data_IF_811434098899
#
_entry.id   IF_811434098899
#
_cell.length_a   1.000
_cell.length_b   1.000
_cell.length_c   1.000
_cell.angle_alpha   90.00
_cell.angle_beta   90.00
_cell.angle_gamma   90.00
#
_symmetry.space_group_name_H-M   'P 1'
#
loop_
_entity.id
_entity.type
_entity.pdbx_description
1 polymer ?
#
# COMPACT_ATOMS: atom_id res chain seq x y z
N UNK A 1 -0.30 -11.32 14.37
CA UNK A 1 1.02 -11.81 15.46
C UNK A 1 -0.65 -13.37 16.35
N UNK A 2 -1.64 -12.29 16.88
CA UNK A 2 -2.68 -12.70 18.14
C UNK A 2 -3.08 -13.76 17.42
N UNK A 3 -4.27 -13.46 16.35
CA UNK A 3 -5.10 -14.75 15.36
C UNK A 3 -4.07 -15.63 15.12
N UNK A 4 -3.03 -15.64 14.71
CA UNK A 4 -2.07 -16.41 14.07
C UNK A 4 -1.81 -17.86 15.55
N UNK A 5 -1.80 -17.06 16.71
CA UNK A 5 -1.38 -17.84 17.99
C UNK A 5 -2.69 -18.53 18.17
N UNK A 6 -3.93 -17.90 17.85
CA UNK A 6 -5.08 -18.34 18.19
C UNK A 6 -5.81 -19.34 17.20
N UNK A 7 -5.03 -19.56 16.39
CA UNK A 7 -5.99 -20.55 15.39
C UNK A 7 -4.66 -20.82 14.49
N UNK A 8 -3.81 -21.80 15.08
CA UNK A 8 -2.35 -22.39 14.72
C UNK A 8 -2.54 -23.49 13.49
N UNK A 9 -3.76 -24.20 13.60
CA UNK A 9 -3.94 -25.25 12.28
C UNK A 9 -4.68 -24.55 11.17
N UNK A 10 -5.39 -22.95 11.18
CA UNK A 10 -5.70 -22.00 9.78
C UNK A 10 -5.61 -21.20 9.88
N UNK A 11 -4.44 -20.69 9.96
CA UNK A 11 -3.38 -18.99 10.41
C UNK A 11 -3.81 -18.34 8.92
N UNK A 12 -4.21 -19.20 7.84
CA UNK A 12 -4.35 -18.17 6.38
C UNK A 12 -5.94 -17.57 6.84
N UNK A 13 -6.87 -18.43 6.91
CA UNK A 13 -8.20 -18.88 6.68
C UNK A 13 -8.07 -17.29 7.69
N UNK A 14 -7.88 -17.00 9.45
CA UNK A 14 -8.65 -16.41 10.09
C UNK A 14 -7.81 -15.36 9.56
N UNK A 15 -6.55 -14.92 9.49
CA UNK A 15 -5.47 -13.80 9.15
C UNK A 15 -6.44 -13.54 7.74
N UNK A 16 -6.94 -14.15 6.78
CA UNK A 16 -7.64 -13.56 6.17
C UNK A 16 -9.42 -12.33 6.53
N UNK A 17 -9.49 -13.54 7.54
CA UNK A 17 -11.01 -12.90 7.65
C UNK A 17 -10.30 -11.49 8.54
N UNK A 18 -9.50 -11.27 9.33
CA UNK A 18 -8.92 -10.69 10.12
C UNK A 18 -8.49 -9.31 9.51
N UNK A 19 -8.11 -9.57 7.80
CA UNK A 19 -7.63 -8.74 6.92
C UNK A 19 -8.88 -7.83 6.07
N UNK A 20 -10.31 -9.16 6.27
CA UNK A 20 -11.35 -8.30 5.99
C UNK A 20 -11.75 -7.09 6.33
N UNK A 21 -11.57 -7.03 7.62
CA UNK A 21 -11.74 -5.85 8.54
C UNK A 21 -11.34 -4.50 8.05
N UNK A 22 -10.13 -4.72 7.07
CA UNK A 22 -9.46 -3.53 6.61
C UNK A 22 -10.32 -2.99 5.75
N UNK A 23 -10.45 -3.77 4.63
CA UNK A 23 -11.64 -3.84 3.44
C UNK A 23 -12.56 -3.38 3.79
N UNK A 24 -13.45 -4.03 4.59
CA UNK A 24 -14.69 -3.71 5.65
C UNK A 24 -14.72 -1.92 6.39
N UNK A 25 -14.07 -1.96 6.85
CA UNK A 25 -13.09 -0.18 7.11
C UNK A 25 -13.12 0.52 6.10
N UNK A 26 -12.84 0.83 4.71
CA UNK A 26 -12.51 1.17 3.44
C UNK A 26 -13.41 1.52 3.00
N UNK A 27 -15.29 0.10 3.08
CA UNK A 27 -15.56 0.33 2.85
C UNK A 27 -16.81 1.14 3.75
N UNK A 28 -16.91 0.77 4.96
CA UNK A 28 -17.99 1.81 5.61
C UNK A 28 -17.30 2.91 5.69
N UNK A 29 -16.37 3.69 5.78
CA UNK A 29 -15.55 4.90 5.76
C UNK A 29 -15.74 5.64 4.30
N UNK A 30 -15.46 4.61 3.28
CA UNK A 30 -16.27 4.91 2.08
C UNK A 30 -17.40 5.71 1.70
N UNK A 31 -18.60 4.83 1.90
CA UNK A 31 -20.26 5.04 2.08
C UNK A 31 -20.41 6.04 2.72
N UNK A 32 -19.76 5.87 4.14
CA UNK A 32 -20.22 7.33 5.22
C UNK A 32 -19.41 9.09 4.52
N UNK A 33 -18.14 8.88 3.90
CA UNK A 33 -17.64 9.63 3.95
C UNK A 33 -18.09 10.58 2.45
N UNK A 34 -18.62 9.45 1.45
CA UNK A 34 -18.94 9.37 0.28
C UNK A 34 -20.63 10.06 0.11
N UNK A 35 -21.30 9.62 1.40
CA UNK A 35 -23.28 10.09 1.03
C UNK A 35 -23.09 11.32 1.70
N UNK A 36 -22.43 11.91 2.78
CA UNK A 36 -22.00 13.23 3.54
C UNK A 36 -21.66 14.39 2.22
N UNK A 37 -21.52 13.97 1.26
CA UNK A 37 -21.24 14.65 -0.11
C UNK A 37 -20.36 15.70 -0.34
N UNK A 38 -19.54 16.24 -0.99
CA UNK A 38 -18.59 16.67 -1.65
C UNK A 38 -18.69 18.32 -0.68
N UNK A 39 -19.44 18.85 -0.09
CA UNK A 39 -19.51 20.14 0.05
C UNK A 39 -19.71 20.38 2.24
N UNK A 40 -19.48 19.09 2.42
CA UNK A 40 -19.28 18.62 3.81
C UNK A 40 -17.66 18.81 3.81
N UNK A 41 -17.37 19.81 5.08
CA UNK A 41 -15.72 19.72 5.78
C UNK A 41 -15.23 18.72 5.81
N UNK A 42 -13.83 18.75 5.31
CA UNK A 42 -13.34 17.12 6.01
C UNK A 42 -13.24 17.15 6.94
N UNK A 43 -13.35 17.58 8.24
CA UNK A 43 -13.13 17.62 9.40
C UNK A 43 -14.07 16.60 10.09
N UNK A 44 -15.36 17.01 9.31
CA UNK A 44 -16.70 16.19 10.02
C UNK A 44 -15.78 14.40 9.35
N UNK A 45 -15.23 14.63 8.49
CA UNK A 45 -15.74 13.16 7.67
C UNK A 45 -14.31 12.29 8.39
N UNK A 46 -13.42 13.22 8.62
CA UNK A 46 -11.88 12.35 9.50
C UNK A 46 -12.78 12.23 10.92
N UNK A 47 -13.47 12.78 11.42
CA UNK A 47 -14.15 12.58 12.62
C UNK A 47 -15.10 11.53 13.09
N UNK A 48 -15.68 11.00 11.78
CA UNK A 48 -16.21 9.80 12.02
C UNK A 48 -15.29 8.58 12.10
N UNK A 49 -14.12 8.75 12.02
CA UNK A 49 -12.71 7.53 12.59
C UNK A 49 -13.35 7.54 13.51
N UNK A 50 -13.79 8.10 14.42
CA UNK A 50 -13.20 8.63 16.15
C UNK A 50 -14.80 7.49 16.55
N UNK A 51 -15.88 6.94 15.98
CA UNK A 51 -17.07 6.22 16.04
C UNK A 51 -16.42 4.68 16.58
N UNK A 52 -15.82 4.08 15.37
CA UNK A 52 -15.14 2.77 15.21
C UNK A 52 -13.84 2.50 16.51
N UNK A 53 -13.12 3.48 15.99
CA UNK A 53 -11.90 3.83 17.43
C UNK A 53 -12.35 4.25 18.94
N UNK A 54 -13.11 4.33 18.99
CA UNK A 54 -13.80 4.44 20.33
C UNK A 54 -15.21 3.08 21.10
N UNK A 55 -15.57 2.85 20.18
CA UNK A 55 -16.07 0.98 20.09
C UNK A 55 -15.56 0.15 20.23
N UNK A 56 -14.00 -0.13 19.55
CA UNK A 56 -13.10 -1.03 19.46
C UNK A 56 -11.95 -0.73 20.54
N UNK A 57 -11.73 0.35 21.15
CA UNK A 57 -11.31 1.10 22.33
C UNK A 57 -12.00 0.19 23.87
N UNK A 58 -12.82 0.32 23.36
CA UNK A 58 -13.83 0.29 24.77
C UNK A 58 -13.84 -1.39 24.43
N UNK A 59 -14.28 -2.03 23.35
CA UNK A 59 -14.31 -3.77 23.57
C UNK A 59 -12.75 -4.64 24.19
N UNK A 60 -12.00 -3.81 23.74
CA UNK A 60 -10.59 -4.06 23.94
C UNK A 60 -10.42 -4.11 25.25
N UNK A 61 -11.06 -3.06 26.33
CA UNK A 61 -10.73 -3.01 27.89
C UNK A 61 -10.23 -4.29 28.61
N UNK A 62 -11.43 -4.91 28.21
CA UNK A 62 -11.94 -6.48 29.22
C UNK A 62 -11.12 -7.84 28.38
N UNK A 63 -10.46 -7.16 27.42
CA UNK A 63 -9.59 -9.08 26.77
C UNK A 63 -8.06 -9.28 27.49
N UNK A 64 -8.32 -10.40 27.36
CA UNK A 64 -7.20 -10.95 27.57
C UNK A 64 -6.27 -11.61 26.53
N UNK A 65 -5.21 -11.34 25.90
CA UNK A 65 -4.72 -11.59 24.62
C UNK A 65 -4.31 -13.49 25.07
N UNK A 66 -3.94 -14.08 23.80
CA UNK A 66 -3.15 -15.33 24.30
C UNK A 66 -1.72 -14.92 24.65
N UNK A 67 -0.63 -16.02 25.07
CA UNK A 67 0.83 -15.89 24.74
C UNK A 67 1.17 -16.27 23.68
N UNK A 68 1.85 -15.46 22.90
CA UNK A 68 2.28 -16.02 21.61
C UNK A 68 2.76 -17.45 21.28
N UNK A 69 2.83 -17.75 20.03
CA UNK A 69 3.40 -19.41 19.76
C UNK A 69 4.40 -19.55 20.06
N UNK A 70 5.16 -18.33 20.01
CA UNK A 70 6.83 -19.01 20.24
C UNK A 70 7.46 -18.83 21.56
N UNK A 71 6.31 -18.39 22.47
CA UNK A 71 6.84 -18.44 23.99
C UNK A 71 5.95 -19.70 24.16
N UNK A 72 4.70 -20.19 23.54
CA UNK A 72 4.43 -21.73 23.83
C UNK A 72 5.09 -22.58 23.84
N UNK A 73 6.10 -22.25 22.82
CA UNK A 73 7.06 -23.41 21.94
C UNK A 73 8.50 -23.32 22.82
N UNK A 74 8.38 -22.15 23.95
CA UNK A 74 9.63 -22.29 24.48
C UNK A 74 11.07 -21.59 23.67
N UNK A 75 10.80 -20.37 22.64
CA UNK A 75 11.72 -20.22 21.45
C UNK A 75 12.40 -18.94 22.36
N UNK A 76 13.34 -18.93 22.07
CA UNK A 76 13.94 -17.21 23.18
C UNK A 76 14.10 -16.09 22.12
N UNK A 77 14.07 -15.05 23.11
CA UNK A 77 14.03 -13.83 21.90
C UNK A 77 15.11 -13.96 21.03
N UNK A 78 16.19 -14.53 21.24
CA UNK A 78 17.27 -14.11 20.80
C UNK A 78 17.08 -15.24 18.97
N UNK A 79 16.83 -16.23 19.55
CA UNK A 79 16.49 -17.76 18.24
C UNK A 79 14.84 -16.80 17.28
N UNK A 80 14.51 -16.07 17.50
CA UNK A 80 13.57 -15.24 16.97
C UNK A 80 13.95 -14.39 16.21
N UNK A 81 14.92 -13.37 16.90
CA UNK A 81 15.67 -12.55 15.78
C UNK A 81 16.46 -13.30 15.32
N UNK A 82 16.89 -14.18 15.29
CA UNK A 82 17.79 -15.40 14.19
C UNK A 82 16.75 -15.45 13.25
N UNK A 83 15.92 -15.77 13.17
CA UNK A 83 15.01 -16.25 11.97
C UNK A 83 15.21 -14.77 10.76
N UNK A 84 15.09 -13.86 11.21
CA UNK A 84 15.18 -12.65 10.40
C UNK A 84 16.63 -12.55 10.50
N UNK A 85 17.44 -12.58 11.29
CA UNK A 85 19.20 -11.83 10.86
C UNK A 85 19.54 -11.11 10.42
N UNK A 86 20.85 -11.06 10.19
CA UNK A 86 21.16 -9.45 9.33
C UNK A 86 20.73 -9.24 8.22
N UNK A 87 20.42 -10.50 7.21
CA UNK A 87 19.76 -10.04 5.92
C UNK A 87 18.53 -9.66 5.81
N UNK A 88 17.71 -10.05 7.11
CA UNK A 88 16.08 -9.48 6.99
C UNK A 88 16.02 -7.99 7.65
N UNK A 89 17.09 -7.70 8.70
CA UNK A 89 17.55 -6.50 8.96
C UNK A 89 17.95 -5.49 8.44
N UNK A 90 18.70 -5.89 7.47
CA UNK A 90 18.97 -4.97 6.17
C UNK A 90 17.97 -4.42 5.14
N UNK A 91 17.05 -5.15 5.29
CA UNK A 91 15.64 -4.76 4.02
C UNK A 91 15.11 -3.54 4.87
N UNK A 92 14.81 -3.96 5.87
CA UNK A 92 13.45 -3.29 6.94
C UNK A 92 14.19 -1.96 7.57
N UNK A 93 15.35 -2.13 7.82
CA UNK A 93 16.61 -1.07 8.53
C UNK A 93 17.26 0.29 7.14
N UNK A 94 16.99 -0.27 6.01
CA UNK A 94 17.30 0.55 4.80
C UNK A 94 16.15 1.02 4.61
N UNK A 95 15.01 0.27 4.74
CA UNK A 95 13.65 1.70 4.24
C UNK A 95 13.69 2.29 5.49
N UNK A 96 13.32 2.30 6.65
CA UNK A 96 13.07 2.79 7.53
C UNK A 96 13.99 4.04 7.54
N UNK A 97 15.47 3.84 7.24
CA UNK A 97 16.79 4.63 7.41
C UNK A 97 16.39 5.76 6.58
N UNK A 98 15.97 5.57 5.59
CA UNK A 98 16.20 5.93 4.15
C UNK A 98 14.94 7.04 4.20
N UNK A 99 14.10 6.36 4.38
CA UNK A 99 12.75 7.02 4.97
C UNK A 99 12.88 8.59 5.83
N UNK A 100 13.35 8.16 7.28
CA UNK A 100 13.79 9.20 8.05
C UNK A 100 14.94 10.24 7.50
N UNK A 101 15.79 10.02 6.40
CA UNK A 101 17.00 10.51 5.57
C UNK A 101 16.43 11.47 4.64
N UNK A 102 14.95 11.12 4.43
CA UNK A 102 13.97 11.75 3.74
C UNK A 102 12.96 12.87 4.16
N UNK A 103 12.54 12.75 5.41
CA UNK A 103 11.70 13.70 6.53
C UNK A 103 12.87 14.52 7.49
N UNK A 104 14.38 13.94 7.52
CA UNK A 104 15.42 14.93 8.51
C UNK A 104 16.52 15.71 7.30
N UNK A 105 16.19 15.32 6.10
CA UNK A 105 17.21 16.19 5.16
C UNK A 105 18.07 15.42 5.17
N UNK A 106 19.00 13.89 5.59
CA UNK A 106 20.17 13.63 5.57
C UNK A 106 20.88 12.69 4.21
N UNK A 107 21.91 13.46 4.38
CA UNK A 107 22.61 12.75 2.78
C UNK A 107 22.36 11.12 2.40
N UNK A 108 22.29 11.19 1.57
CA UNK A 108 22.45 9.53 1.19
C UNK A 108 23.72 8.64 2.25
N UNK A 109 24.57 9.18 2.52
CA UNK A 109 26.20 8.47 2.63
C UNK A 109 25.47 8.39 4.05
N UNK A 110 25.22 9.39 4.98
CA UNK A 110 24.86 9.00 6.36
C UNK A 110 23.54 8.31 6.61
N UNK A 111 22.57 8.25 5.54
CA UNK A 111 21.29 7.11 5.95
C UNK A 111 22.18 5.70 5.67
N UNK A 112 23.25 5.26 4.54
CA UNK A 112 23.83 4.24 4.27
C UNK A 112 24.40 4.16 5.64
N UNK A 113 25.38 5.01 6.13
CA UNK A 113 26.68 4.61 6.84
C UNK A 113 25.50 4.05 8.37
N UNK A 114 24.42 4.51 8.32
CA UNK A 114 23.22 4.10 9.87
C UNK A 114 22.69 2.89 10.04
N UNK A 115 22.04 2.56 8.46
CA UNK A 115 21.53 1.69 7.92
C UNK A 115 22.85 0.24 8.22
N UNK A 116 23.96 0.59 7.85
CA UNK A 116 25.04 -0.38 7.82
C UNK A 116 25.22 -0.98 9.48
N UNK A 117 25.09 0.17 10.16
CA UNK A 117 25.87 0.02 11.44
C UNK A 117 25.04 -0.20 12.34
N UNK A 118 23.41 -0.33 12.05
CA UNK A 118 22.46 -0.84 13.03
C UNK A 118 22.21 -2.66 12.79
N UNK A 119 22.45 -2.64 11.37
CA UNK A 119 22.45 -4.03 10.66
C UNK A 119 23.47 -5.20 11.05
N UNK A 120 24.84 -4.13 11.27
CA UNK A 120 26.03 -5.43 11.76
C UNK A 120 25.74 -5.44 12.92
N UNK A 121 25.37 -4.33 13.93
CA UNK A 121 24.88 -4.64 15.31
C UNK A 121 23.93 -5.83 15.58
N UNK A 122 22.77 -5.84 14.74
CA UNK A 122 21.93 -6.61 15.07
C UNK A 122 22.69 -7.78 14.28
N UNK A 123 23.72 -8.47 13.52
CA UNK A 123 23.57 -9.30 13.11
C UNK A 123 25.12 -9.84 13.78
N UNK A 124 25.86 -8.93 14.62
CA UNK A 124 26.80 -9.73 15.61
C UNK A 124 26.17 -9.80 16.81
N UNK A 125 24.66 -9.23 16.95
CA UNK A 125 24.28 -10.08 18.24
C UNK A 125 23.47 -11.40 18.52
N UNK A 126 22.84 -11.57 16.69
CA UNK A 126 22.17 -12.48 16.38
C UNK A 126 22.77 -13.71 15.46
N UNK A 127 24.20 -13.18 15.30
CA UNK A 127 25.11 -14.66 14.45
C UNK A 127 24.89 -15.13 13.62
N UNK A 128 23.49 -14.83 12.68
CA UNK A 128 22.39 -15.51 12.04
C UNK A 128 22.57 -14.40 10.59
N UNK A 129 23.14 -15.00 9.37
CA UNK A 129 22.28 -14.10 8.26
C UNK A 129 21.19 -13.99 8.42
N UNK A 130 20.05 -14.50 8.52
CA UNK A 130 18.31 -15.68 8.72
C UNK A 130 18.56 -16.15 8.05
N UNK A 131 16.94 -16.51 7.91
CA UNK A 131 16.36 -17.31 6.86
C UNK A 131 16.47 -16.64 4.93
N UNK A 132 16.78 -18.13 4.02
CA UNK A 132 17.19 -17.10 2.89
C UNK A 132 15.74 -16.93 2.39
N UNK A 133 14.67 -18.05 2.64
CA UNK A 133 13.36 -17.59 2.21
C UNK A 133 12.53 -16.69 3.15
N UNK A 134 12.55 -16.34 3.95
CA UNK A 134 12.26 -15.12 4.63
C UNK A 134 12.70 -14.23 4.01
N UNK A 135 13.99 -13.96 3.55
CA UNK A 135 14.61 -12.39 2.71
C UNK A 135 13.87 -12.58 1.47
N UNK A 136 13.39 -13.59 0.79
CA UNK A 136 13.15 -13.61 -0.89
C UNK A 136 11.27 -13.47 -0.33
N UNK A 137 10.52 -13.99 0.61
CA UNK A 137 9.44 -13.51 0.92
C UNK A 137 9.31 -11.76 1.28
N UNK A 138 10.32 -11.28 1.96
CA UNK A 138 10.33 -9.49 1.98
C UNK A 138 10.35 -9.10 0.72
N UNK A 139 11.56 -9.23 -0.45
CA UNK A 139 11.43 -8.74 -1.16
C UNK A 139 10.34 -9.09 -2.28
N UNK A 140 9.20 -10.03 -2.19
CA UNK A 140 8.67 -10.28 -2.78
C UNK A 140 7.35 -9.49 -1.84
N UNK A 141 7.31 -9.19 -0.96
CA UNK A 141 6.57 -8.28 -0.26
C UNK A 141 6.33 -7.24 -0.79
N UNK A 142 7.39 -6.32 -0.89
CA UNK A 142 7.41 -4.87 -1.64
C UNK A 142 6.92 -4.79 -2.81
N UNK A 143 6.49 -5.29 -4.06
CA UNK A 143 6.28 -5.42 -5.53
C UNK A 143 4.61 -5.77 -5.19
N UNK A 144 4.38 -6.78 -3.94
CA UNK A 144 2.98 -7.12 -3.73
C UNK A 144 2.22 -6.01 -3.35
N UNK A 145 2.74 -5.35 -2.54
CA UNK A 145 1.66 -4.36 -1.64
C UNK A 145 2.08 -3.32 -2.19
N UNK A 146 2.85 -2.81 -2.92
CA UNK A 146 2.96 -1.68 -4.03
C UNK A 146 1.53 -1.99 -5.50
N UNK A 147 1.38 -3.34 -5.53
CA UNK A 147 0.43 -3.61 -6.11
C UNK A 147 -0.56 -3.61 -5.84
N UNK A 148 -1.01 -4.08 -4.38
CA UNK A 148 -2.47 -3.78 -3.39
C UNK A 148 -2.96 -2.54 -3.16
N UNK A 149 -1.45 -1.82 -2.63
CA UNK A 149 -2.44 -0.43 -1.48
C UNK A 149 -1.15 0.93 -2.06
N UNK A 150 -0.37 0.43 -3.16
CA UNK A 150 0.15 1.69 -3.88
C UNK A 150 -0.82 1.79 -4.84
N UNK A 151 -1.65 0.77 -5.63
CA UNK A 151 -2.40 1.24 -6.30
C UNK A 151 -4.19 1.83 -5.27
N UNK A 152 -4.41 1.48 -4.44
CA UNK A 152 -5.54 2.11 -3.57
C UNK A 152 -5.38 3.35 -3.57
N UNK A 153 -4.03 3.82 -3.51
CA UNK A 153 -3.64 5.42 -3.20
C UNK A 153 -3.65 6.02 -4.49
N UNK A 154 -3.51 5.80 -5.52
CA UNK A 154 -4.04 6.46 -6.60
C UNK A 154 -4.86 6.10 -7.58
N UNK A 155 -5.79 5.25 -7.49
CA UNK A 155 -7.06 4.66 -8.28
C UNK A 155 -7.71 5.69 -8.04
N UNK A 156 -7.97 6.85 -6.99
CA UNK A 156 -9.39 7.26 -6.82
C UNK A 156 -8.99 8.48 -8.22
N UNK A 157 -7.66 8.78 -7.65
CA UNK A 157 -7.26 10.22 -8.35
C UNK A 157 -7.20 10.13 -10.11
N UNK A 158 -6.41 8.72 -10.59
CA UNK A 158 -6.34 8.59 -11.86
C UNK A 158 -7.55 7.82 -12.64
N UNK A 159 -8.64 7.45 -11.68
CA UNK A 159 -10.53 7.25 -12.65
C UNK A 159 -11.32 8.54 -12.67
N UNK A 160 -10.52 9.58 -11.39
CA UNK A 160 -11.41 10.97 -11.55
C UNK A 160 -11.56 11.38 -12.61
N UNK A 161 -11.12 11.93 -13.81
CA UNK A 161 -11.69 11.73 -15.21
C UNK A 161 -12.76 11.31 -15.99
N UNK A 162 -12.59 9.75 -15.50
CA UNK A 162 -13.44 9.32 -16.26
C UNK A 162 -14.57 8.48 -15.94
N UNK A 163 -14.35 8.63 -14.23
CA UNK A 163 -15.75 8.58 -13.45
C UNK A 163 -16.43 9.70 -13.31
N UNK A 164 -15.91 11.10 -13.78
CA UNK A 164 -16.69 12.46 -13.95
C UNK A 164 -17.76 12.16 -15.31
N UNK A 165 -17.61 11.69 -16.01
CA UNK A 165 -18.08 11.95 -17.32
C UNK A 165 -19.20 11.13 -17.19
N UNK A 166 -19.21 10.19 -16.21
CA UNK A 166 -20.83 9.58 -15.95
C UNK A 166 -20.85 9.57 -14.81
N UNK A 167 -20.98 10.90 -14.49
CA UNK A 167 -21.16 11.79 -13.09
C UNK A 167 -21.27 10.55 -12.09
N UNK A 168 -20.53 9.69 -11.68
CA UNK A 168 -20.08 9.51 -10.32
C UNK A 168 -18.60 9.90 -9.60
N UNK A 169 -18.74 9.72 -8.34
CA UNK A 169 -17.35 10.40 -7.71
C UNK A 169 -16.73 9.31 -7.91
N UNK A 170 -15.04 9.57 -7.87
CA UNK A 170 -13.99 8.50 -8.18
C UNK A 170 -13.44 7.52 -7.08
N UNK A 171 -14.11 8.27 -5.99
CA UNK A 171 -13.96 7.40 -4.52
C UNK A 171 -14.46 6.06 -4.41
N UNK A 172 -15.76 5.81 -5.51
CA UNK A 172 -16.78 4.51 -5.57
C UNK A 172 -15.56 3.36 -6.24
N UNK A 173 -14.72 3.67 -6.78
CA UNK A 173 -14.02 2.71 -7.44
C UNK A 173 -13.02 2.07 -6.30
N UNK A 174 -12.85 2.83 -5.19
CA UNK A 174 -12.23 2.23 -4.46
C UNK A 174 -12.89 1.43 -3.88
N UNK A 175 -14.08 2.18 -3.24
CA UNK A 175 -15.56 1.52 -1.74
C UNK A 175 -15.53 -0.25 -2.99
N UNK A 176 -15.54 0.13 -4.41
CA UNK A 176 -16.48 -1.12 -5.36
C UNK A 176 -15.67 -2.49 -4.40
N UNK A 177 -13.81 -1.56 -5.22
CA UNK A 177 -12.71 -2.94 -5.43
C UNK A 177 -13.02 -3.33 -4.00
N UNK A 178 -12.75 -3.05 -2.67
CA UNK A 178 -12.91 -3.02 -1.46
C UNK A 178 -13.81 -4.03 -1.18
N UNK A 179 -14.85 -3.64 -1.47
CA UNK A 179 -16.39 -4.52 -1.08
C UNK A 179 -16.20 -5.83 -1.77
N UNK A 180 -15.43 -6.35 -2.64
CA UNK A 180 -14.99 -7.12 -3.80
C UNK A 180 -14.21 -8.17 -2.39
N UNK A 181 -13.02 -7.59 -2.41
CA UNK A 181 -12.07 -7.86 -1.41
C UNK A 181 -12.66 -8.10 0.26
N UNK A 182 -13.44 -7.64 0.86
CA UNK A 182 -13.99 -7.64 1.96
C UNK A 182 -15.06 -8.80 1.93
N UNK A 183 -15.98 -9.21 0.76
CA UNK A 183 -16.45 -10.64 0.53
C UNK A 183 -15.34 -11.61 0.56
N UNK A 184 -14.82 -11.67 -0.30
CA UNK A 184 -13.83 -12.51 -0.58
C UNK A 184 -12.64 -12.88 0.56
N UNK A 185 -12.10 -12.30 1.26
CA UNK A 185 -11.61 -13.25 2.48
C UNK A 185 -12.34 -13.37 3.32
N UNK A 186 -12.98 -13.43 3.34
CA UNK A 186 -14.17 -14.61 4.25
C UNK A 186 -14.49 -16.02 3.65
N UNK A 187 -13.88 -15.95 2.17
CA UNK A 187 -13.92 -17.18 1.61
C UNK A 187 -12.35 -17.76 1.11
N UNK A 188 -11.20 -16.80 1.86
CA UNK A 188 -10.25 -17.62 1.45
C UNK A 188 -9.91 -18.85 1.75
N UNK A 189 -10.38 -19.25 3.18
CA UNK A 189 -10.24 -20.52 3.97
C UNK A 189 -9.98 -21.62 2.61
N UNK A 190 -11.54 -22.01 2.22
CA UNK A 190 -11.44 -23.17 0.96
C UNK A 190 -10.82 -23.05 -0.10
N UNK A 191 -10.49 -21.75 -0.37
CA UNK A 191 -9.27 -21.54 -1.60
C UNK A 191 -7.72 -22.18 -0.94
N UNK A 192 -7.83 -21.86 0.57
CA UNK A 192 -6.11 -22.10 0.55
C UNK A 192 -5.82 -23.77 0.69
N UNK A 193 -7.21 -24.76 0.80
CA UNK A 193 -7.38 -25.74 0.77
C UNK A 193 -6.83 -26.65 -0.88
N UNK A 194 -7.25 -25.76 -1.51
CA UNK A 194 -7.06 -26.14 -3.04
C UNK A 194 -6.09 -25.68 -3.89
N UNK A 195 -5.75 -24.54 -3.93
CA UNK A 195 -3.66 -23.98 -4.04
C UNK A 195 -2.91 -24.03 -3.13
N UNK A 196 -1.98 -23.69 -3.12
CA UNK A 196 -0.83 -23.36 -2.28
C UNK A 196 -0.22 -22.45 -2.71
N UNK A 197 -0.28 -21.63 -1.13
CA UNK A 197 -0.24 -20.24 -1.17
C UNK A 197 0.33 -18.85 -2.11
N UNK A 198 1.60 -19.99 -2.62
CA UNK A 198 2.81 -19.55 -3.58
C UNK A 198 1.96 -19.42 -5.01
N UNK A 199 1.47 -20.54 -5.46
CA UNK A 199 0.58 -20.39 -6.45
C UNK A 199 -0.92 -19.68 -6.21
N UNK A 200 -1.42 -19.61 -4.94
CA UNK A 200 -2.11 -18.25 -5.23
C UNK A 200 -1.52 -16.88 -5.35
N UNK A 201 -0.95 -16.66 -4.78
CA UNK A 201 -0.40 -15.11 -4.94
C UNK A 201 0.07 -15.03 -6.46
N UNK A 202 1.02 -16.08 -7.15
CA UNK A 202 1.68 -15.73 -8.39
C UNK A 202 -0.09 -15.83 -9.17
N UNK A 203 -1.06 -16.55 -9.13
CA UNK A 203 -2.13 -16.27 -9.93
C UNK A 203 -2.94 -15.11 -9.95
N UNK A 204 -3.14 -14.73 -8.19
CA UNK A 204 -3.32 -12.86 -7.96
C UNK A 204 -2.62 -12.14 -8.88
N UNK A 205 -1.17 -12.49 -9.15
CA UNK A 205 -0.47 -11.56 -10.11
C UNK A 205 -0.39 -11.41 -11.09
N UNK A 206 -1.23 -12.70 -12.03
CA UNK A 206 -1.04 -12.67 -13.17
C UNK A 206 -3.20 -12.09 -13.11
N UNK A 207 -4.00 -12.23 -12.67
CA UNK A 207 -5.06 -11.67 -12.96
C UNK A 207 -4.99 -10.27 -12.43
N UNK A 208 -4.25 -9.39 -11.26
CA UNK A 208 -3.64 -8.46 -11.35
C UNK A 208 -3.35 -7.73 -12.36
N UNK A 209 -2.26 -7.87 -13.06
CA UNK A 209 -1.95 -7.56 -14.29
C UNK A 209 -3.14 -7.26 -15.42
N UNK A 210 -3.77 -8.02 -15.75
CA UNK A 210 -5.13 -8.04 -16.60
C UNK A 210 -5.77 -7.34 -16.41
N UNK A 211 -6.08 -6.96 -15.27
CA UNK A 211 -7.27 -6.35 -14.17
C UNK A 211 -6.35 -4.88 -14.29
N UNK A 212 -5.60 -4.25 -14.01
CA UNK A 212 -4.58 -3.12 -14.18
C UNK A 212 -4.45 -2.56 -15.34
N UNK A 213 -4.20 -3.59 -16.60
CA UNK A 213 -4.10 -3.66 -17.97
C UNK A 213 -5.28 -2.98 -18.48
N UNK A 214 -6.40 -3.47 -18.20
CA UNK A 214 -8.20 -3.38 -18.12
C UNK A 214 -8.46 -2.05 -17.44
N UNK A 215 -8.34 -1.68 -16.48
CA UNK A 215 -8.34 -0.42 -15.69
C UNK A 215 -7.96 0.85 -16.45
N UNK A 216 -6.69 0.89 -17.24
CA UNK A 216 -5.93 1.82 -17.83
C UNK A 216 -6.21 2.06 -19.31
N UNK A 217 -7.39 1.47 -19.35
CA UNK A 217 -7.76 1.46 -21.06
C UNK A 217 -9.48 1.54 -20.94
N UNK A 218 -9.94 1.60 -19.36
CA UNK A 218 -11.32 1.34 -19.54
C UNK A 218 -12.07 3.03 -19.75
N UNK A 219 -12.74 2.53 -20.06
CA UNK A 219 -14.25 4.36 -19.87
C UNK A 219 -15.68 3.32 -19.86
N UNK A 220 -16.40 4.53 -18.88
CA UNK A 220 -17.63 4.24 -18.46
C UNK A 220 -17.95 2.95 -17.53
N UNK A 221 -18.37 1.84 -18.22
CA UNK A 221 -19.10 0.81 -17.29
C UNK A 221 -17.94 -0.17 -17.46
N UNK A 222 -17.16 -0.11 -18.43
CA UNK A 222 -15.79 -1.35 -18.36
C UNK A 222 -14.71 -1.03 -17.20
N UNK A 223 -15.16 0.13 -16.16
CA UNK A 223 -14.58 0.41 -15.28
C UNK A 223 -15.04 -0.14 -14.47
N UNK A 224 -16.05 -1.00 -14.37
CA UNK A 224 -16.60 -1.48 -13.28
C UNK A 224 -16.11 -3.19 -13.86
N UNK A 225 -16.25 -3.57 -14.58
CA UNK A 225 -15.60 -4.92 -15.05
C UNK A 225 -14.11 -4.90 -14.93
N UNK A 226 -13.21 -3.98 -15.38
CA UNK A 226 -12.09 -3.67 -14.91
C UNK A 226 -11.47 -4.00 -13.25
N UNK A 227 -12.56 -3.16 -12.62
CA UNK A 227 -12.34 -3.45 -11.51
C UNK A 227 -12.52 -4.25 -10.38
N UNK A 228 -13.34 -5.13 -11.24
CA UNK A 228 -14.24 -6.53 -10.65
C UNK A 228 -12.74 -7.41 -10.40
N UNK A 229 -12.10 -7.29 -11.84
CA UNK A 229 -11.31 -8.50 -12.17
C UNK A 229 -9.66 -7.69 -11.41
N UNK A 230 -9.55 -6.68 -11.13
CA UNK A 230 -8.42 -6.26 -10.06
C UNK A 230 -9.15 -6.48 -8.63
N UNK A 231 -9.93 -6.24 -8.37
CA UNK A 231 -10.68 -6.60 -7.32
C UNK A 231 -10.14 -7.82 -6.55
N UNK A 232 -10.89 -9.07 -7.56
CA UNK A 232 -10.82 -10.59 -7.28
C UNK A 232 -9.32 -10.79 -7.12
N UNK A 233 -8.02 -10.17 -8.12
CA UNK A 233 -6.54 -10.46 -7.78
C UNK A 233 -6.38 -10.07 -6.12
N UNK A 234 -6.41 -8.71 -5.97
CA UNK A 234 -5.63 -8.04 -4.98
C UNK A 234 -6.59 -8.79 -2.86
N UNK A 235 -7.40 -8.83 -3.36
CA UNK A 235 -8.48 -10.48 -2.33
C UNK A 235 -7.54 -10.73 -1.37
N UNK A 236 -6.68 -11.32 -1.97
CA UNK A 236 -5.83 -12.27 -1.33
C UNK A 236 -4.09 -12.44 -1.37
N UNK A 237 -3.45 -11.20 -1.90
CA UNK A 237 -2.28 -10.94 -1.66
C UNK A 237 -1.90 -10.82 0.23
N UNK A 238 -2.53 -9.52 0.70
CA UNK A 238 -2.06 -9.15 2.18
C UNK A 238 -2.12 -10.66 3.02
N UNK A 239 -3.12 -11.28 3.33
CA UNK A 239 -3.55 -12.26 3.37
C UNK A 239 -2.76 -13.38 3.71
N UNK A 240 -2.41 -14.11 2.42
CA UNK A 240 -1.77 -14.82 1.96
C UNK A 240 -0.33 -14.59 2.09
N UNK A 241 -0.08 -13.74 2.13
CA UNK A 241 1.71 -13.32 2.47
C UNK A 241 1.55 -13.94 3.83
N UNK A 242 1.02 -13.14 4.50
CA UNK A 242 1.45 -12.94 6.60
C UNK A 242 1.30 -14.10 6.55
N UNK A 243 0.28 -15.26 6.20
CA UNK A 243 -0.10 -16.66 6.18
C UNK A 243 1.13 -17.27 6.08
N UNK A 244 1.48 -17.27 5.21
CA UNK A 244 2.85 -18.44 4.47
C UNK A 244 4.03 -17.59 5.30
N UNK A 245 3.81 -16.18 5.49
CA UNK A 245 5.05 -16.24 6.76
C UNK A 245 4.79 -17.01 8.24
N UNK A 246 3.45 -16.80 8.30
CA UNK A 246 3.15 -17.44 9.53
C UNK A 246 3.41 -18.87 10.26
N UNK A 247 3.33 -19.53 8.66
CA UNK A 247 3.47 -21.15 8.51
C UNK A 247 5.13 -21.40 8.41
N UNK A 248 5.77 -20.77 7.44
CA UNK A 248 6.95 -21.05 7.35
C UNK A 248 8.07 -20.69 8.63
N UNK A 249 7.60 -19.50 9.36
CA UNK A 249 8.24 -19.12 10.53
C UNK A 249 8.14 -18.74 11.68
N UNK A 250 7.14 -20.45 12.05
CA UNK A 250 6.74 -20.26 13.83
C UNK A 250 7.25 -19.65 14.72
N UNK A 251 9.06 -19.94 14.44
CA UNK A 251 9.94 -19.51 15.45
C UNK A 251 10.00 -18.04 15.56
N UNK A 252 10.20 -16.97 14.14
CA UNK A 252 9.38 -15.89 14.04
C UNK A 252 8.61 -15.56 14.67
N UNK A 253 7.34 -16.00 14.74
CA UNK A 253 6.34 -15.38 16.19
C UNK A 253 6.21 -13.81 15.03
N UNK A 254 5.57 -13.40 16.53
CA UNK A 254 5.16 -11.97 15.93
C UNK A 254 6.06 -11.01 15.11
N UNK A 255 7.23 -11.13 15.51
CA UNK A 255 8.58 -10.58 14.61
C UNK A 255 8.58 -10.50 13.27
N UNK A 256 8.55 -11.74 12.59
CA UNK A 256 8.49 -11.89 11.29
C UNK A 256 7.34 -11.43 10.52
N UNK A 257 5.90 -11.59 11.49
CA UNK A 257 4.69 -10.99 10.95
C UNK A 257 5.04 -9.61 10.95
N UNK A 258 5.05 -8.75 11.94
CA UNK A 258 4.66 -7.57 12.28
C UNK A 258 6.27 -7.13 11.16
N UNK A 259 7.91 -7.71 10.74
CA UNK A 259 8.22 -7.25 9.71
C UNK A 259 7.62 -7.01 8.43
N UNK A 260 7.23 -8.41 8.07
CA UNK A 260 6.43 -8.47 6.49
C UNK A 260 5.24 -7.59 6.39
N UNK A 261 4.51 -7.15 7.26
CA UNK A 261 3.46 -5.97 7.14
C UNK A 261 3.55 -4.73 7.38
N UNK A 262 4.91 -4.59 8.34
CA UNK A 262 5.39 -3.27 8.23
C UNK A 262 6.27 -2.65 6.81
N UNK A 263 6.99 -4.13 6.16
CA UNK A 263 7.63 -3.82 5.23
C UNK A 263 7.15 -3.20 3.86
N UNK A 264 5.80 -3.96 4.07
CA UNK A 264 4.70 -3.82 3.00
C UNK A 264 4.26 -2.26 3.60
N UNK A 265 4.09 -2.25 4.13
CA UNK A 265 3.34 -0.85 4.53
C UNK A 265 4.13 0.52 3.44
N UNK A 266 5.54 0.16 4.63
CA UNK A 266 6.37 1.06 4.33
C UNK A 266 6.75 1.53 2.52
N UNK A 267 6.74 -0.05 1.77
CA UNK A 267 6.50 -0.37 0.43
C UNK A 267 5.91 0.07 -0.57
N UNK A 268 4.69 0.06 0.25
CA UNK A 268 3.40 1.02 -0.13
C UNK A 268 3.20 2.64 0.01
N UNK A 269 3.65 3.05 0.90
CA UNK A 269 4.09 4.14 0.31
C UNK A 269 4.76 5.10 -0.17
N UNK A 270 6.14 4.83 0.46
CA UNK A 270 7.29 5.22 -0.02
C UNK A 270 7.22 5.19 -2.22
N UNK A 271 7.65 3.51 -2.20
CA UNK A 271 8.14 2.99 -3.06
C UNK A 271 6.94 3.42 -4.26
N UNK A 272 5.80 2.48 -4.26
CA UNK A 272 4.63 2.09 -4.51
C UNK A 272 4.35 3.53 -4.99
N UNK A 273 3.51 4.67 -3.90
CA UNK A 273 3.31 5.69 -4.27
C UNK A 273 4.04 6.61 -5.02
N UNK A 274 5.38 6.81 -4.32
CA UNK A 274 6.75 7.67 -4.97
C UNK A 274 6.32 7.42 -6.53
N UNK A 275 6.57 5.77 -6.76
CA UNK A 275 7.40 5.82 -8.62
C UNK A 275 5.83 6.13 -9.10
N UNK A 276 4.57 5.96 -8.44
CA UNK A 276 2.99 6.61 -9.64
C UNK A 276 2.95 7.91 -9.53
N UNK A 277 3.47 8.85 -8.95
CA UNK A 277 3.49 10.45 -8.56
C UNK A 277 5.06 10.46 -9.77
N UNK A 278 5.98 10.56 -9.48
CA UNK A 278 7.00 10.43 -10.55
C UNK A 278 6.28 10.19 -11.78
N UNK A 279 5.97 9.13 -12.20
CA UNK A 279 5.65 9.00 -13.62
C UNK A 279 4.29 9.92 -13.65
N UNK A 280 3.54 10.17 -12.79
CA UNK A 280 2.32 11.03 -13.31
C UNK A 280 3.08 12.31 -13.35
N UNK A 281 3.69 12.77 -12.90
CA UNK A 281 4.01 14.42 -12.80
C UNK A 281 4.97 14.37 -14.07
N UNK A 282 5.71 13.43 -14.28
CA UNK A 282 6.70 13.76 -15.83
C UNK A 282 5.57 13.45 -16.91
N UNK A 283 4.48 12.25 -16.77
CA UNK A 283 3.82 12.60 -18.00
C UNK A 283 3.14 13.86 -18.03
N UNK A 284 2.82 14.65 -16.87
CA UNK A 284 1.99 15.81 -17.10
C UNK A 284 3.20 17.19 -17.51
N UNK A 285 4.63 17.15 -16.90
CA UNK A 285 5.22 17.83 -17.66
C UNK A 285 5.68 17.80 -19.25
N UNK A 286 5.60 16.76 -19.60
CA UNK A 286 5.46 16.64 -21.69
C UNK A 286 4.59 17.05 -21.89
N UNK A 287 3.34 16.83 -21.49
CA UNK A 287 1.91 17.11 -21.94
C UNK A 287 1.38 18.41 -22.13
N UNK A 288 2.53 19.18 -21.01
CA UNK A 288 1.81 20.26 -21.26
C UNK A 288 3.33 21.58 -21.68
N UNK A 289 4.52 20.97 -21.88
CA UNK A 289 5.57 21.49 -22.49
C UNK A 289 4.68 21.07 -24.31
N UNK A 290 4.56 20.32 -24.38
CA UNK A 290 3.99 20.04 -26.03
C UNK A 290 2.77 20.63 -26.32
N UNK A 291 1.79 21.35 -25.44
CA UNK A 291 0.64 22.32 -25.61
C UNK A 291 1.57 22.91 -25.38
N UNK A 292 2.45 23.90 -25.06
CA UNK A 292 2.82 24.77 -24.94
C UNK A 292 3.36 25.22 -26.27
N UNK A 293 4.45 24.28 -26.99
CA UNK A 293 5.10 24.44 -28.35
C UNK A 293 3.92 24.57 -29.34
N UNK A 294 2.60 23.77 -29.25
CA UNK A 294 1.71 23.67 -30.28
C UNK A 294 0.76 25.06 -30.16
N UNK A 295 0.81 26.00 -28.91
CA UNK A 295 -0.26 26.82 -28.85
C UNK A 295 0.60 28.24 -28.65
N UNK A 296 2.25 28.00 -28.52
CA UNK A 296 2.73 29.58 -28.42
C UNK A 296 2.07 30.08 -27.01
N UNK A 297 2.17 28.90 -25.57
CA UNK A 297 1.53 29.53 -24.08
C UNK A 297 3.09 28.98 -23.56
N UNK A 298 3.32 29.62 -22.55
CA UNK A 298 3.99 29.37 -21.32
C UNK A 298 3.70 29.29 -20.13
N UNK A 299 2.97 27.63 -20.26
CA UNK A 299 1.90 27.20 -19.00
C UNK A 299 2.71 26.32 -18.44
N UNK A 300 3.88 25.62 -18.97
CA UNK A 300 5.25 25.18 -18.74
C UNK A 300 5.91 25.77 -17.43
N UNK A 301 6.45 26.66 -18.39
CA UNK A 301 7.43 27.12 -17.49
C UNK A 301 6.69 28.07 -16.26
N UNK A 302 5.52 28.55 -15.75
CA UNK A 302 5.09 29.28 -14.87
C UNK A 302 4.63 28.06 -14.03
N UNK A 303 3.89 27.07 -14.34
CA UNK A 303 2.89 26.45 -13.20
C UNK A 303 4.28 24.31 -13.43
N UNK A 304 4.93 24.20 -13.88
CA UNK A 304 5.82 23.06 -13.53
C UNK A 304 7.10 23.68 -13.06
N UNK A 305 7.28 23.94 -11.68
CA UNK A 305 8.03 24.64 -11.11
C UNK A 305 9.07 23.67 -10.05
N UNK A 306 8.30 22.98 -9.19
CA UNK A 306 8.11 22.35 -8.42
C UNK A 306 9.23 21.24 -8.44
N UNK A 307 10.36 21.27 -6.93
CA UNK A 307 11.43 20.60 -7.60
C UNK A 307 11.09 19.47 -6.46
N UNK A 308 11.32 18.17 -7.25
CA UNK A 308 10.31 17.17 -6.27
C UNK A 308 12.20 16.00 -6.84
N UNK A 309 12.63 15.11 -5.29
CA UNK A 309 13.20 14.36 -5.88
C UNK A 309 12.74 12.61 -5.63
N UNK A 310 12.91 11.73 -6.73
CA UNK A 310 12.60 10.16 -6.45
C UNK A 310 13.46 9.27 -6.61
N UNK A 311 13.29 8.15 -6.65
CA UNK A 311 14.18 7.10 -6.80
C UNK A 311 14.49 7.32 -7.65
N UNK A 312 14.25 7.80 -8.94
CA UNK A 312 15.19 8.25 -10.51
C UNK A 312 15.35 9.36 -10.71
N UNK A 313 15.52 10.26 -9.71
CA UNK A 313 16.29 11.62 -9.86
C UNK A 313 15.32 12.95 -9.41
N UNK A 314 15.98 13.71 -9.80
CA UNK A 314 15.61 15.24 -9.57
C UNK A 314 14.39 15.07 -10.85
N UNK A 315 13.15 15.80 -11.02
CA UNK A 315 12.45 15.94 -11.59
C UNK A 315 11.27 17.47 -11.04
N UNK A 316 10.46 17.97 -11.88
CA UNK A 316 9.58 18.57 -11.93
C UNK A 316 8.24 18.95 -11.91
N UNK A 317 7.72 19.19 -11.05
CA UNK A 317 5.58 18.40 -10.83
C UNK A 317 5.43 19.73 -10.89
N UNK A 318 3.66 19.72 -10.78
CA UNK A 318 2.70 20.80 -10.91
C UNK A 318 2.93 21.63 -9.39
N UNK A 319 3.50 22.71 -9.71
CA UNK A 319 3.00 23.81 -8.23
C UNK A 319 1.64 23.97 -7.63
N UNK A 320 1.06 23.48 -7.08
CA UNK A 320 -0.10 23.58 -6.98
C UNK A 320 -0.40 25.12 -6.00
N UNK A 321 0.42 25.52 -5.42
CA UNK A 321 -0.03 26.90 -4.77
C UNK A 321 -0.06 27.75 -6.10
N UNK A 322 0.66 27.59 -7.24
CA UNK A 322 0.68 28.38 -8.03
C UNK A 322 -0.40 28.40 -9.27
N UNK A 323 -1.08 26.95 -9.05
CA UNK A 323 -2.03 26.98 -10.07
C UNK A 323 -3.20 26.98 -9.18
N UNK A 324 -3.37 27.19 -8.07
CA UNK A 324 -4.43 27.43 -7.15
C UNK A 324 -4.97 29.20 -7.31
N UNK A 325 -3.74 29.87 -7.72
CA UNK A 325 -3.70 31.25 -7.68
C UNK A 325 -4.20 31.49 -9.53
N UNK A 326 -3.62 30.83 -10.47
CA UNK A 326 -3.77 30.83 -11.75
C UNK A 326 -4.67 31.75 -12.20
N UNK A 327 -5.29 31.77 -13.34
CA UNK A 327 -6.29 32.38 -13.55
C UNK A 327 -7.54 31.24 -14.13
N UNK A 328 -8.77 30.98 -14.73
CA UNK A 328 -9.85 30.08 -14.72
C UNK A 328 -9.17 29.59 -15.96
N UNK A 329 -8.89 30.10 -17.09
CA UNK A 329 -8.30 29.64 -18.19
C UNK A 329 -7.25 28.33 -18.00
N UNK A 330 -6.34 29.01 -17.22
CA UNK A 330 -5.03 28.11 -17.04
C UNK A 330 -5.23 27.14 -16.19
N UNK A 331 -6.23 27.31 -15.52
CA UNK A 331 -6.61 26.42 -14.41
C UNK A 331 -7.10 24.93 -15.08
N UNK A 332 -8.29 25.45 -16.12
CA UNK A 332 -9.14 24.44 -17.02
C UNK A 332 -7.83 23.75 -18.22
N UNK A 333 -6.89 24.77 -18.75
CA UNK A 333 -6.42 23.62 -19.63
C UNK A 333 -5.21 23.14 -18.97
N UNK A 334 -4.55 23.22 -17.98
CA UNK A 334 -3.68 21.99 -16.92
C UNK A 334 -4.23 21.40 -16.74
N UNK A 335 -5.75 21.12 -15.52
CA UNK A 335 -6.47 20.37 -15.57
C UNK A 335 -6.78 19.27 -16.61
N UNK A 336 -7.23 19.73 -17.90
CA UNK A 336 -7.87 18.87 -19.04
C UNK A 336 -6.11 18.25 -19.47
N UNK A 337 -5.27 18.85 -19.41
CA UNK A 337 -4.11 17.82 -20.45
C UNK A 337 -3.61 16.82 -19.19
N UNK A 338 -4.06 16.92 -17.75
CA UNK A 338 -3.45 16.22 -16.58
C UNK A 338 -4.38 15.09 -17.07
N UNK A 339 -5.86 15.44 -17.24
CA UNK A 339 -6.81 14.49 -17.20
C UNK A 339 -7.05 13.38 -18.86
N UNK A 340 -6.28 14.38 -19.49
CA UNK A 340 -6.13 13.11 -21.08
C UNK A 340 -4.65 12.33 -20.72
#
# INVERSE_FOLDING_TARGET
PVVATMFPKQKIKWLSILHAGWAGGVVLGGIMALTLGVDTQWQYKIGLILIPTLIYGFMTISLKFPVNERVQSGVSYKEMLQEVGAGGALIIVALIIFQLGTVFGWSTAVSVIITLLITAGFGYYTRSFGRPLFIILLLVMIPLATTELGTDSWITDLMAPEMKKIGLQAGWVLVYTSAIMFVLRFFAGPLTHKISSLGLLALCSGVAVIGLYMLSASTGIMILVAATIYGLAKSFFWPTMLGLVSEQFPKGGALTLNITGGLGMIAAGVIGAGILGFIQDKSIDQKIAGYDQSNNTAIHSTYVTEQKTSLFGEYKGLDQAKLSSATPADQETVTTIRDT
#
